data_IF_248222788801
#
_entry.id   IF_248222788801
#
_cell.length_a   1.000
_cell.length_b   1.000
_cell.length_c   1.000
_cell.angle_alpha   90.00
_cell.angle_beta   90.00
_cell.angle_gamma   90.00
#
_symmetry.space_group_name_H-M   'P 1'
#
loop_
_entity.id
_entity.type
_entity.pdbx_description
1 polymer ?
#
# COMPACT_ATOMS: atom_id res chain seq x y z
N UNK A 1 0.60 4.73 -28.49
CA UNK A 1 -0.48 4.27 -27.80
C UNK A 1 -0.56 2.84 -27.73
N UNK A 2 0.31 2.11 -28.36
CA UNK A 2 -0.11 0.68 -28.38
C UNK A 2 1.12 0.32 -27.28
N UNK A 3 2.33 1.16 -27.34
CA UNK A 3 3.03 0.99 -26.18
C UNK A 3 2.88 1.02 -24.86
N UNK A 4 2.16 2.10 -24.67
CA UNK A 4 1.25 2.18 -23.48
C UNK A 4 0.53 1.03 -22.72
N UNK A 5 -0.36 1.18 -24.23
CA UNK A 5 -1.12 -0.13 -23.66
C UNK A 5 -0.86 -1.88 -23.06
N UNK A 6 0.71 -1.45 -23.88
CA UNK A 6 1.18 -2.75 -23.13
C UNK A 6 1.90 -2.82 -22.47
N UNK A 7 2.70 -1.60 -22.17
CA UNK A 7 2.80 -1.43 -20.25
C UNK A 7 1.49 -1.23 -19.25
N UNK A 8 0.47 -0.96 -19.99
CA UNK A 8 -0.56 -1.03 -18.38
C UNK A 8 -1.35 -2.68 -18.33
N UNK A 9 -1.18 -3.20 -19.58
CA UNK A 9 -0.98 -4.67 -19.32
C UNK A 9 0.04 -5.26 -18.47
N UNK A 10 1.05 -5.02 -19.09
CA UNK A 10 2.10 -5.43 -17.62
C UNK A 10 1.79 -5.22 -16.18
N UNK A 11 1.52 -3.78 -16.67
CA UNK A 11 1.49 -3.01 -14.94
C UNK A 11 -0.05 -3.96 -14.23
N UNK A 12 -1.19 -4.27 -15.15
CA UNK A 12 -2.22 -5.36 -14.25
C UNK A 12 -1.76 -6.55 -14.20
N UNK A 13 -0.67 -7.30 -14.70
CA UNK A 13 -0.64 -8.59 -14.86
C UNK A 13 0.27 -8.60 -13.48
N UNK A 14 0.89 -7.32 -13.04
CA UNK A 14 1.50 -7.46 -11.75
C UNK A 14 0.75 -7.26 -10.69
N UNK A 15 -0.32 -6.19 -10.65
CA UNK A 15 -1.08 -5.80 -9.79
C UNK A 15 -1.61 -6.92 -9.34
N UNK A 16 -2.30 -7.88 -10.35
CA UNK A 16 -3.03 -9.40 -10.19
C UNK A 16 -2.43 -9.86 -9.47
N UNK A 17 -1.24 -10.47 -9.63
CA UNK A 17 -0.11 -11.76 -9.30
C UNK A 17 0.19 -11.15 -7.81
N UNK A 18 0.09 -9.60 -7.55
CA UNK A 18 0.54 -9.18 -6.17
C UNK A 18 -0.53 -9.20 -5.03
N UNK A 19 -2.02 -8.97 -5.64
CA UNK A 19 -2.84 -9.38 -5.47
C UNK A 19 -3.37 -10.60 -4.87
N UNK A 20 -3.56 -11.29 -5.64
CA UNK A 20 -3.45 -13.21 -5.35
C UNK A 20 -2.38 -12.91 -4.10
N UNK A 21 -1.51 -12.78 -4.53
CA UNK A 21 -0.63 -12.94 -3.32
C UNK A 21 -0.95 -12.51 -1.93
N UNK A 22 -1.30 -11.69 -1.56
CA UNK A 22 -1.60 -11.10 -0.71
C UNK A 22 -3.04 -11.35 -0.16
N UNK A 23 -3.84 -11.57 -1.10
CA UNK A 23 -5.02 -12.11 -0.41
C UNK A 23 -4.87 -13.65 -0.06
N UNK A 24 -3.60 -14.37 -0.11
CA UNK A 24 -3.71 -15.46 0.05
C UNK A 24 -2.81 -15.54 1.48
N UNK A 25 -1.83 -14.65 1.77
CA UNK A 25 -1.04 -14.12 2.91
C UNK A 25 -2.11 -13.73 3.94
N UNK A 26 -3.12 -12.97 3.74
CA UNK A 26 -4.46 -12.89 4.40
C UNK A 26 -5.24 -13.65 4.86
N UNK A 27 -5.50 -14.78 4.03
CA UNK A 27 -6.66 -15.86 4.00
C UNK A 27 -5.35 -16.63 5.47
N UNK A 28 -4.31 -17.08 4.78
CA UNK A 28 -3.56 -17.89 5.90
C UNK A 28 -2.99 -16.99 7.26
N UNK A 29 -3.02 -16.09 7.21
CA UNK A 29 -2.98 -15.05 8.48
C UNK A 29 -4.08 -15.65 9.12
N UNK A 30 -4.91 -14.95 9.02
CA UNK A 30 -6.72 -15.37 9.66
C UNK A 30 -7.03 -16.94 10.09
N UNK A 31 -6.12 -17.79 8.93
CA UNK A 31 -6.65 -19.41 9.43
C UNK A 31 -5.40 -19.43 11.36
N UNK A 32 -4.30 -18.71 11.04
CA UNK A 32 -3.33 -18.90 11.81
C UNK A 32 -3.88 -18.43 13.25
N UNK A 33 -4.53 -16.88 12.87
CA UNK A 33 -4.88 -16.23 14.11
C UNK A 33 -6.08 -16.66 15.00
N UNK A 34 -7.31 -17.68 14.40
CA UNK A 34 -8.46 -17.88 14.50
C UNK A 34 -8.16 -19.67 15.59
N UNK A 35 -6.92 -19.80 15.29
CA UNK A 35 -6.64 -21.27 15.84
C UNK A 35 -5.98 -21.13 17.01
N UNK A 36 -5.44 -19.78 17.15
CA UNK A 36 -4.74 -19.18 18.32
C UNK A 36 -5.47 -18.43 19.75
N UNK A 37 -6.94 -18.46 19.66
CA UNK A 37 -7.48 -17.76 20.32
C UNK A 37 -8.09 -18.40 21.77
N UNK A 38 -7.25 -19.17 22.60
CA UNK A 38 -7.34 -19.98 23.56
C UNK A 38 -5.82 -19.07 24.35
N UNK A 39 -6.00 -18.04 24.98
CA UNK A 39 -5.74 -17.09 25.95
C UNK A 39 -5.71 -15.84 26.38
N UNK A 40 -6.49 -15.61 27.24
CA UNK A 40 -6.42 -13.70 27.62
C UNK A 40 -5.29 -12.62 27.10
N UNK A 41 -6.29 -12.13 26.05
CA UNK A 41 -5.72 -10.77 25.26
C UNK A 41 -5.80 -9.36 25.85
N UNK A 42 -4.60 -8.96 26.11
CA UNK A 42 -4.75 -7.26 26.17
C UNK A 42 -4.89 -6.53 25.46
N UNK A 43 -5.33 -5.50 25.38
CA UNK A 43 -5.81 -5.01 23.68
C UNK A 43 -3.85 -4.78 23.37
N UNK A 44 -3.09 -4.51 23.58
CA UNK A 44 -1.74 -4.53 22.88
C UNK A 44 -1.40 -6.10 22.44
N UNK A 45 -1.89 -7.20 22.71
CA UNK A 45 -2.09 -8.49 21.86
C UNK A 45 -2.68 -8.63 20.74
N UNK A 46 -3.80 -7.78 21.04
CA UNK A 46 -4.88 -8.08 20.22
C UNK A 46 -4.44 -7.18 18.95
N UNK A 47 -3.82 -6.18 18.96
CA UNK A 47 -3.23 -5.12 18.18
C UNK A 47 -2.07 -5.67 16.95
N UNK A 48 -1.17 -6.60 18.29
CA UNK A 48 -0.17 -6.91 17.41
C UNK A 48 -0.54 -8.30 16.43
N UNK A 49 -1.08 -8.66 16.95
CA UNK A 49 -1.81 -10.21 16.16
C UNK A 49 -1.93 -9.47 15.00
N UNK A 50 -3.35 -8.38 15.07
CA UNK A 50 -4.59 -7.86 14.58
C UNK A 50 -3.43 -6.80 13.08
N UNK A 51 -2.64 -6.67 13.39
CA UNK A 51 -2.27 -5.42 12.49
C UNK A 51 -1.59 -5.93 11.40
N UNK A 52 -0.70 -6.47 10.92
CA UNK A 52 -0.31 -7.64 9.97
C UNK A 52 -1.97 -7.55 8.90
N UNK A 53 -2.57 -8.41 9.60
CA UNK A 53 -3.69 -8.42 8.71
C UNK A 53 -4.11 -7.14 8.23
N UNK A 54 -4.44 -6.67 9.15
CA UNK A 54 -5.43 -4.98 8.84
C UNK A 54 -4.46 -4.51 7.93
N UNK A 55 -3.07 -4.46 8.27
CA UNK A 55 -2.46 -3.48 6.51
C UNK A 55 -2.30 -4.35 5.26
N UNK A 56 -2.81 -5.95 5.28
CA UNK A 56 -2.59 -6.46 4.37
C UNK A 56 -3.70 -6.60 3.55
N UNK A 57 -5.15 -6.57 4.12
CA UNK A 57 -6.15 -6.08 3.94
C UNK A 57 -6.40 -4.64 3.12
N UNK A 58 -6.20 -3.75 3.86
CA UNK A 58 -5.85 -2.42 3.65
C UNK A 58 -4.56 -2.64 1.78
N UNK A 59 -3.92 -2.70 2.11
CA UNK A 59 -3.03 -3.32 1.04
C UNK A 59 -4.06 -4.19 -0.34
N UNK A 60 -4.41 -4.74 -0.22
CA UNK A 60 -5.54 -5.14 -0.90
C UNK A 60 -6.43 -4.27 -1.61
N UNK A 61 -7.11 -4.02 -0.84
CA UNK A 61 -8.53 -3.27 -1.44
C UNK A 61 -7.90 -1.59 -2.23
N UNK A 62 -6.70 -1.48 -1.65
CA UNK A 62 -5.59 -0.39 -2.53
C UNK A 62 -5.08 -0.93 -4.06
N UNK A 63 -5.11 -1.90 -3.86
CA UNK A 63 -4.80 -2.58 -5.15
C UNK A 63 -5.56 -3.38 -6.04
N UNK A 64 -6.95 -3.59 -5.83
CA UNK A 64 -8.05 -3.75 -6.47
C UNK A 64 -8.87 -2.23 -7.28
N UNK A 65 -8.37 -0.99 -6.27
CA UNK A 65 -8.88 -0.29 -6.85
C UNK A 65 -7.94 0.46 -7.61
N UNK A 66 -6.68 0.08 -7.75
CA UNK A 66 -5.68 0.25 -9.15
C UNK A 66 -6.05 -0.60 -10.57
N UNK A 67 -6.26 -1.85 -9.74
CA UNK A 67 -6.44 -3.06 -10.97
C UNK A 67 -7.63 -2.09 -11.88
N UNK A 68 -9.18 -1.87 -11.11
CA UNK A 68 -10.03 -1.63 -11.62
C UNK A 68 -9.64 -0.04 -12.94
N UNK A 69 -8.72 0.16 -12.07
CA UNK A 69 -8.63 1.89 -13.06
C UNK A 69 -7.91 1.07 -14.09
N UNK A 70 -6.62 0.43 -14.06
CA UNK A 70 -6.52 -0.09 -15.42
C UNK A 70 -7.49 -1.00 -16.02
N UNK A 71 -8.27 -1.63 -15.71
CA UNK A 71 -9.37 -2.68 -16.74
C UNK A 71 -9.67 -1.13 -17.24
N UNK A 72 -10.45 -0.44 -16.64
CA UNK A 72 -10.81 0.89 -17.29
C UNK A 72 -10.25 2.08 -18.13
N UNK A 73 -8.99 2.11 -17.66
CA UNK A 73 -7.96 2.63 -18.69
C UNK A 73 -8.04 1.81 -19.99
N UNK A 74 -7.76 0.37 -20.52
CA UNK A 74 -7.58 -0.49 -21.23
C UNK A 74 -9.10 -1.10 -22.23
N UNK A 75 -9.73 -0.63 -21.61
CA UNK A 75 -11.14 -0.67 -22.06
C UNK A 75 -11.89 0.64 -23.40
N UNK A 76 -11.43 1.52 -22.48
CA UNK A 76 -11.60 2.50 -23.31
C UNK A 76 -10.47 3.43 -23.34
N UNK A 77 -9.92 4.67 -24.77
CA UNK A 77 -9.51 4.95 -25.26
C UNK A 77 -9.19 6.24 -25.00
N UNK A 78 -10.50 6.72 -24.76
CA UNK A 78 -10.50 8.47 -23.60
C UNK A 78 -9.99 7.82 -22.44
N UNK A 79 -10.11 7.11 -21.55
CA UNK A 79 -9.91 6.78 -20.53
C UNK A 79 -8.03 6.69 -20.42
N UNK A 80 -7.99 5.81 -21.56
CA UNK A 80 -6.44 5.42 -21.84
C UNK A 80 -5.73 6.74 -22.04
N UNK A 81 -6.03 7.63 -22.88
CA UNK A 81 -5.61 8.76 -23.19
C UNK A 81 -5.67 10.12 -22.05
N UNK A 82 -6.64 10.35 -20.95
CA UNK A 82 -6.60 10.56 -20.18
C UNK A 82 -5.61 9.91 -18.73
N UNK A 83 -5.60 8.90 -18.83
CA UNK A 83 -4.13 8.47 -17.77
C UNK A 83 -2.81 8.73 -18.62
N UNK A 84 -3.02 8.40 -19.57
CA UNK A 84 -1.77 8.98 -20.31
C UNK A 84 -1.15 10.63 -19.89
N UNK A 85 -2.16 11.28 -20.32
CA UNK A 85 -2.05 12.73 -20.49
C UNK A 85 -1.43 13.05 -18.77
N UNK A 86 -2.24 12.30 -17.80
CA UNK A 86 -2.16 12.38 -16.34
C UNK A 86 -0.60 11.78 -16.11
N UNK A 87 -0.35 10.88 -16.37
CA UNK A 87 0.88 10.10 -15.77
C UNK A 87 2.32 11.68 -16.67
N UNK A 88 1.93 11.88 -17.77
CA UNK A 88 3.02 12.77 -18.29
C UNK A 88 2.94 14.28 -17.96
N UNK A 89 2.32 14.56 -16.85
CA UNK A 89 1.65 15.78 -16.45
C UNK A 89 2.90 16.07 -15.58
N UNK A 90 4.13 17.12 -15.95
CA UNK A 90 5.09 17.41 -15.26
C UNK A 90 5.19 17.72 -14.03
N UNK A 91 3.98 18.69 -13.74
CA UNK A 91 3.15 19.41 -11.87
C UNK A 91 3.05 18.46 -11.03
N UNK A 92 2.58 17.62 -11.98
CA UNK A 92 2.08 16.19 -10.54
C UNK A 92 3.33 15.16 -10.52
N UNK A 93 4.14 15.18 -11.52
CA UNK A 93 5.26 14.58 -10.89
C UNK A 93 6.40 15.31 -10.07
N UNK A 94 7.00 16.74 -10.25
CA UNK A 94 7.35 17.44 -9.47
C UNK A 94 6.54 17.57 -8.11
N UNK A 95 5.25 17.33 -8.10
CA UNK A 95 4.97 17.26 -6.59
C UNK A 95 4.51 15.90 -5.60
N UNK A 96 4.87 14.74 -6.86
CA UNK A 96 5.52 13.29 -6.12
C UNK A 96 6.96 13.42 -5.74
N UNK A 97 7.68 14.03 -6.77
CA UNK A 97 9.27 14.05 -6.23
C UNK A 97 9.50 15.37 -4.90
N UNK A 98 9.03 16.26 -5.21
CA UNK A 98 8.97 17.07 -3.63
C UNK A 98 8.66 16.49 -2.39
N UNK A 99 7.14 15.73 -2.42
CA UNK A 99 6.40 15.06 -1.34
C UNK A 99 6.47 14.13 -1.38
N UNK A 100 6.77 13.24 -1.76
CA UNK A 100 6.69 11.86 -1.57
C UNK A 100 7.56 10.95 -3.13
N UNK A 101 9.02 11.51 -2.76
CA UNK A 101 10.18 10.63 -3.96
C UNK A 101 10.26 8.97 -3.52
N UNK A 102 11.05 8.69 -4.04
CA UNK A 102 11.25 7.33 -4.49
C UNK A 102 11.66 6.23 -2.94
N UNK A 103 12.44 7.48 -1.92
CA UNK A 103 12.82 7.28 -1.01
C UNK A 103 11.96 7.11 0.15
N UNK A 104 10.51 7.49 -0.05
CA UNK A 104 9.55 7.55 1.33
C UNK A 104 9.21 6.13 0.87
N UNK A 105 8.83 5.90 0.26
CA UNK A 105 7.98 4.27 0.00
C UNK A 105 9.38 3.26 -0.07
N UNK A 106 10.65 3.41 -0.19
CA UNK A 106 11.28 2.70 0.30
C UNK A 106 11.41 2.29 1.89
N UNK A 107 11.04 3.32 2.37
CA UNK A 107 11.31 3.37 3.81
C UNK A 107 10.36 2.67 4.67
N UNK A 108 8.78 3.48 3.87
CA UNK A 108 7.71 2.60 4.42
C UNK A 108 7.25 1.26 4.05
N UNK A 109 8.55 0.78 2.78
CA UNK A 109 8.20 -0.56 2.54
C UNK A 109 9.25 -1.02 3.62
N UNK A 110 10.07 -0.65 4.34
CA UNK A 110 11.41 -1.08 5.02
C UNK A 110 10.73 -1.56 6.83
N UNK A 111 10.03 -0.14 6.90
CA UNK A 111 9.11 -0.16 8.41
C UNK A 111 7.69 -1.77 8.08
N UNK A 112 7.67 -1.43 7.04
CA UNK A 112 6.31 -2.73 7.30
C UNK A 112 6.69 -4.21 7.24
N UNK A 113 8.10 -4.06 6.87
CA UNK A 113 8.72 -5.52 7.09
C UNK A 113 9.32 -5.77 8.37
N UNK A 114 9.90 -4.52 8.82
CA UNK A 114 9.82 -4.40 10.10
C UNK A 114 9.43 -4.97 11.61
N UNK A 115 7.82 -4.13 10.85
CA UNK A 115 6.97 -4.66 11.79
C UNK A 115 6.61 -5.55 11.95
N UNK A 116 6.45 -6.60 10.67
CA UNK A 116 5.86 -7.89 10.90
C UNK A 116 6.88 -8.71 11.21
N UNK A 117 8.14 -8.10 10.86
CA UNK A 117 9.29 -9.20 11.79
C UNK A 117 9.21 -9.16 13.68
N UNK A 118 9.13 -7.89 14.03
CA UNK A 118 8.75 -7.47 15.38
C UNK A 118 8.04 -8.17 15.75
N UNK A 119 6.83 -8.29 14.98
CA UNK A 119 5.90 -8.86 15.49
C UNK A 119 5.44 -10.43 16.35
N UNK A 120 6.85 -11.21 15.88
CA UNK A 120 6.98 -12.31 16.36
C UNK A 120 8.16 -12.16 17.77
N UNK A 121 8.40 -11.14 17.75
CA UNK A 121 9.28 -11.01 19.27
C UNK A 121 8.92 -10.41 20.55
N UNK A 122 8.59 -9.06 19.77
CA UNK A 122 8.08 -8.13 21.20
C UNK A 122 7.27 -7.02 21.11
N UNK A 123 5.92 -7.17 21.52
CA UNK A 123 4.78 -6.19 21.49
C UNK A 123 5.19 -4.73 21.50
N UNK A 124 5.52 -4.35 22.57
CA UNK A 124 5.97 -2.90 22.39
C UNK A 124 7.25 -2.42 21.40
N UNK A 125 7.90 -3.19 20.82
CA UNK A 125 8.62 -2.68 19.61
C UNK A 125 7.76 -2.72 18.50
N UNK A 126 6.71 -4.12 17.99
CA UNK A 126 5.50 -3.72 17.42
C UNK A 126 5.06 -3.03 17.48
N UNK A 127 4.74 -2.07 18.40
CA UNK A 127 3.58 -1.23 18.58
C UNK A 127 4.43 0.32 18.53
N UNK A 128 5.69 0.45 19.06
CA UNK A 128 6.54 1.49 18.35
C UNK A 128 6.18 1.98 16.74
N UNK A 129 7.06 0.60 16.22
CA UNK A 129 7.13 0.62 14.50
C UNK A 129 6.14 1.24 14.42
N UNK A 130 4.74 1.17 14.42
CA UNK A 130 3.69 1.01 13.95
C UNK A 130 3.18 2.35 14.29
N UNK A 131 3.66 3.20 14.97
CA UNK A 131 3.44 4.47 15.52
C UNK A 131 4.26 5.22 14.49
N UNK A 132 5.59 4.63 14.15
CA UNK A 132 6.44 5.31 13.88
C UNK A 132 6.34 5.84 12.04
N UNK A 133 5.81 4.27 11.74
CA UNK A 133 5.04 3.93 10.46
C UNK A 133 3.74 5.02 9.85
N UNK A 134 2.96 5.35 11.30
CA UNK A 134 1.44 5.81 10.80
C UNK A 134 2.16 7.25 11.04
N UNK A 135 3.10 8.19 11.78
CA UNK A 135 3.78 9.37 11.72
C UNK A 135 4.06 9.48 10.23
N UNK A 136 5.20 8.42 9.93
CA UNK A 136 5.49 8.73 8.28
C UNK A 136 4.59 8.98 7.32
N UNK A 137 3.88 7.73 7.15
CA UNK A 137 2.34 8.30 6.14
C UNK A 137 1.78 9.67 6.21
N UNK A 138 1.71 10.15 7.81
CA UNK A 138 1.29 11.43 7.83
C UNK A 138 1.32 12.28 7.14
N UNK A 139 3.27 12.69 7.75
CA UNK A 139 4.06 13.03 7.08
C UNK A 139 4.27 13.44 5.39
N UNK A 140 4.16 12.42 4.65
CA UNK A 140 3.63 12.07 3.47
C UNK A 140 2.44 12.88 3.47
N UNK A 141 1.67 12.66 3.79
CA UNK A 141 0.27 12.81 3.09
C UNK A 141 0.15 14.55 3.75
N UNK A 142 0.77 15.26 4.90
CA UNK A 142 0.76 16.59 4.93
C UNK A 142 1.85 17.37 3.71
N UNK A 143 2.81 16.78 3.71
CA UNK A 143 4.10 17.21 2.52
C UNK A 143 2.74 17.15 1.05
N UNK A 144 2.08 16.26 0.77
CA UNK A 144 1.35 15.98 -0.52
C UNK A 144 0.25 17.14 -0.47
N UNK A 145 0.00 17.06 0.61
CA UNK A 145 -1.73 18.13 0.73
C UNK A 145 -0.59 19.98 0.45
N UNK A 146 0.53 19.98 1.18
CA UNK A 146 1.13 21.49 1.06
C UNK A 146 1.58 21.77 0.02
N UNK A 147 2.06 20.60 -0.95
CA UNK A 147 2.56 21.11 -2.49
C UNK A 147 1.08 21.12 -3.45
N UNK A 148 0.56 20.59 -2.83
CA UNK A 148 -0.82 20.97 -3.48
C UNK A 148 -1.90 21.97 -3.76
N UNK A 149 -1.74 22.18 -2.56
CA UNK A 149 -2.03 23.81 -2.37
C UNK A 149 -0.92 24.99 -3.05
N UNK A 150 0.13 24.78 -2.57
CA UNK A 150 1.56 25.86 -3.34
C UNK A 150 1.66 26.03 -4.77
N UNK A 151 1.18 24.76 -5.19
CA UNK A 151 1.27 24.48 -6.96
C UNK A 151 0.24 24.08 -7.50
#
# INVERSE_FOLDING_TARGET
MIEFRSTIKNRLILLTICTVLSVALVYIGALLTQQAETASSTFADGFVKGFPLGLFSGFVAVMVFLIVRCIRALGSDEYLKKLYITENDERKTMIRQSAMGKSFFFTAGSLVVGITVASFFDNTITLTLAAVLTVHVLTGAILKLYYFLKY
#
